data_IF_166436580066
#
_entry.id   IF_166436580066
#
_cell.length_a   1.000
_cell.length_b   1.000
_cell.length_c   1.000
_cell.angle_alpha   90.00
_cell.angle_beta   90.00
_cell.angle_gamma   90.00
#
_symmetry.space_group_name_H-M   'P 1'
#
loop_
_entity.id
_entity.type
_entity.pdbx_description
1 polymer ?
#
# COMPACT_ATOMS: atom_id res chain seq x y z
N UNK A 1 -3.74 11.68 -13.23
CA UNK A 1 -3.51 9.75 -13.34
C UNK A 1 -4.30 9.97 -11.63
N UNK A 2 -4.19 10.52 -10.87
CA UNK A 2 -5.14 9.69 -9.65
C UNK A 2 -6.57 10.10 -9.89
N UNK A 3 -6.72 10.81 -10.47
CA UNK A 3 -8.45 11.05 -10.88
C UNK A 3 -8.99 9.99 -11.30
N UNK A 4 -8.56 9.12 -12.30
CA UNK A 4 -8.53 7.83 -12.84
C UNK A 4 -8.61 6.36 -11.85
N UNK A 5 -7.89 6.64 -10.53
CA UNK A 5 -7.82 5.61 -9.82
C UNK A 5 -9.28 5.24 -9.11
N UNK A 6 -9.24 4.05 -8.81
CA UNK A 6 -10.33 3.27 -7.90
C UNK A 6 -9.57 3.03 -6.83
N UNK A 7 -10.46 3.11 -5.32
CA UNK A 7 -9.70 3.01 -4.25
C UNK A 7 -10.44 1.59 -4.16
N UNK A 8 -9.55 0.50 -3.40
CA UNK A 8 -9.82 -0.63 -2.82
C UNK A 8 -9.48 0.35 -1.11
N UNK A 9 -10.57 0.00 -0.04
CA UNK A 9 -10.12 0.79 1.14
C UNK A 9 -10.21 2.00 1.14
N UNK A 10 -11.41 2.96 0.79
CA UNK A 10 -11.34 4.60 0.92
C UNK A 10 -10.87 5.00 1.77
N UNK A 11 -9.89 6.05 2.39
CA UNK A 11 -9.18 6.33 3.51
C UNK A 11 -10.42 6.74 3.88
N UNK A 12 -11.03 7.58 5.30
CA UNK A 12 -11.98 8.57 5.27
C UNK A 12 -11.31 10.52 5.03
N UNK A 13 -9.88 10.72 5.14
CA UNK A 13 -9.37 11.58 4.46
C UNK A 13 -8.35 11.75 3.36
N UNK A 14 -9.13 12.26 2.32
CA UNK A 14 -8.12 12.37 1.12
C UNK A 14 -7.97 13.26 0.61
N UNK A 15 -7.58 13.70 -0.33
CA UNK A 15 -7.71 14.71 -1.15
C UNK A 15 -6.23 15.05 -2.67
N UNK A 16 -6.84 14.72 -3.55
CA UNK A 16 -6.11 15.46 -4.66
C UNK A 16 -5.80 17.08 -5.59
N UNK A 17 -4.53 17.21 -5.15
CA UNK A 17 -4.53 18.90 -5.81
C UNK A 17 -3.14 18.63 -6.35
N UNK A 18 -3.02 19.26 -7.56
CA UNK A 18 -2.00 19.49 -8.55
C UNK A 18 -1.20 18.37 -8.93
N UNK A 19 -2.15 17.10 -8.83
CA UNK A 19 -1.31 16.04 -9.22
C UNK A 19 -0.51 15.22 -7.96
N UNK A 20 -1.18 15.85 -6.68
CA UNK A 20 -0.54 15.06 -5.87
C UNK A 20 -1.59 14.97 -4.93
N UNK A 21 -1.44 13.24 -4.61
CA UNK A 21 -2.76 12.50 -3.24
C UNK A 21 -1.90 13.20 -2.05
N UNK A 22 -3.07 13.26 -1.23
CA UNK A 22 -2.51 13.35 0.23
C UNK A 22 -3.44 12.66 0.60
N UNK A 23 -3.24 11.53 1.61
CA UNK A 23 -3.55 10.73 2.24
C UNK A 23 -3.58 10.56 3.55
N UNK A 24 -4.72 10.57 4.70
CA UNK A 24 -4.48 10.09 6.29
C UNK A 24 -4.92 8.72 6.40
N UNK A 25 -4.42 7.93 6.89
CA UNK A 25 -4.34 6.45 7.20
C UNK A 25 -5.48 6.50 8.17
N UNK A 26 -6.63 5.37 8.10
CA UNK A 26 -7.55 4.92 8.75
C UNK A 26 -6.79 4.03 9.89
N UNK A 27 -7.30 4.03 10.98
CA UNK A 27 -6.64 2.74 12.00
C UNK A 27 -7.19 1.70 11.70
N UNK A 28 -6.05 0.50 11.74
CA UNK A 28 -5.72 -1.12 11.93
C UNK A 28 -6.08 -1.25 10.39
N UNK A 29 -5.43 -0.58 9.33
CA UNK A 29 -5.05 -1.12 8.24
C UNK A 29 -4.13 -1.54 7.92
N UNK A 30 -4.14 -2.34 7.24
CA UNK A 30 -2.88 -3.37 6.67
C UNK A 30 -3.15 -4.10 5.33
N UNK A 31 -1.67 -4.88 4.80
CA UNK A 31 -2.07 -6.05 3.76
C UNK A 31 -0.81 -7.23 4.14
N UNK A 32 -1.40 -8.20 4.76
CA UNK A 32 -0.42 -9.67 4.86
C UNK A 32 -1.45 -10.96 5.10
N UNK A 33 -0.54 -11.89 4.90
CA UNK A 33 -1.45 -12.86 3.89
C UNK A 33 -0.79 -14.54 4.88
N UNK A 34 -0.97 -14.27 6.15
CA UNK A 34 -1.03 -15.83 7.18
C UNK A 34 0.36 -15.91 7.54
N UNK A 35 1.96 -15.76 6.71
CA UNK A 35 3.17 -16.03 7.37
C UNK A 35 3.30 -15.43 8.54
N UNK A 36 3.61 -16.53 8.87
CA UNK A 36 4.27 -16.26 10.85
C UNK A 36 3.25 -15.88 11.88
N UNK A 37 1.98 -14.83 11.52
CA UNK A 37 1.20 -14.23 12.07
C UNK A 37 -0.03 -15.16 11.83
N UNK A 38 -0.22 -15.90 11.30
CA UNK A 38 -1.66 -16.92 10.83
C UNK A 38 -3.06 -16.07 10.77
N UNK A 39 -2.73 -14.61 10.54
CA UNK A 39 -3.84 -13.80 10.39
C UNK A 39 -3.72 -13.05 8.57
N UNK A 40 -5.34 -13.07 8.38
CA UNK A 40 -5.06 -12.36 6.73
C UNK A 40 -5.99 -10.42 6.93
N UNK A 41 -4.89 -9.55 6.56
CA UNK A 41 -4.92 -8.17 6.42
C UNK A 41 -5.19 -8.12 4.96
N UNK A 42 -6.29 -7.16 4.21
CA UNK A 42 -6.52 -6.88 3.27
C UNK A 42 -7.55 -5.22 3.13
N UNK A 43 -7.43 -5.16 4.38
CA UNK A 43 -7.86 -3.50 4.89
C UNK A 43 -6.75 -2.41 4.28
N UNK A 44 -5.83 -2.38 3.97
CA UNK A 44 -4.75 -1.32 3.45
C UNK A 44 -5.35 -0.33 2.42
N UNK A 45 -4.88 0.99 2.52
CA UNK A 45 -5.33 1.79 1.37
C UNK A 45 -4.24 1.42 0.11
N UNK A 46 -5.51 1.37 -0.74
CA UNK A 46 -4.75 1.64 -2.11
C UNK A 46 -5.58 2.40 -3.41
N UNK A 47 -5.30 3.07 -4.00
CA UNK A 47 -5.72 3.53 -5.05
C UNK A 47 -4.94 3.17 -6.52
N UNK A 48 -5.81 2.33 -6.74
CA UNK A 48 -5.30 1.67 -8.17
C UNK A 48 -5.97 2.40 -9.32
N UNK A 49 -5.10 1.99 -10.30
CA UNK A 49 -5.58 2.12 -12.03
C UNK A 49 -5.19 0.79 -12.50
N UNK A 50 -6.00 0.40 -13.22
CA UNK A 50 -6.01 -0.95 -14.24
C UNK A 50 -5.23 -0.46 -14.73
N UNK A 51 -4.72 -1.66 -15.70
CA UNK A 51 -3.50 -1.78 -16.38
C UNK A 51 -3.50 -2.70 -17.33
N UNK A 52 -3.41 -3.13 -19.05
CA UNK A 52 -3.20 -3.96 -19.19
C UNK A 52 -1.94 -4.18 -20.16
N UNK A 53 -0.84 -5.20 -20.09
CA UNK A 53 0.21 -5.69 -20.23
C UNK A 53 0.74 -5.01 -19.65
N UNK A 54 2.15 -5.10 -20.17
CA UNK A 54 3.42 -4.55 -19.82
C UNK A 54 3.45 -3.08 -19.19
N UNK A 55 3.73 -2.43 -18.27
CA UNK A 55 4.14 -1.18 -17.65
C UNK A 55 4.77 -0.86 -16.72
N UNK A 56 5.47 0.53 -16.75
CA UNK A 56 6.47 1.05 -15.89
C UNK A 56 5.25 1.77 -14.91
N UNK A 57 5.46 1.98 -13.42
CA UNK A 57 4.88 3.13 -12.72
C UNK A 57 5.85 3.55 -11.75
N UNK A 58 6.25 4.87 -11.05
CA UNK A 58 6.79 5.29 -10.70
C UNK A 58 6.38 6.53 -10.06
N UNK A 59 6.15 6.18 -8.41
CA UNK A 59 5.59 7.58 -7.58
C UNK A 59 6.96 7.94 -6.43
N UNK A 60 6.56 9.30 -6.12
CA UNK A 60 7.27 9.68 -5.03
C UNK A 60 6.71 9.70 -3.73
N UNK A 61 6.79 9.14 -2.18
CA UNK A 61 6.37 9.32 -1.26
C UNK A 61 6.92 10.20 -0.17
N UNK A 62 6.37 10.74 -0.21
CA UNK A 62 6.34 11.94 1.35
C UNK A 62 5.57 11.19 2.63
N UNK A 63 6.24 11.37 3.73
CA UNK A 63 5.45 10.80 5.21
C UNK A 63 6.06 11.28 5.90
N UNK A 64 5.07 11.35 7.07
CA UNK A 64 5.55 11.72 8.56
C UNK A 64 5.57 10.24 9.28
N UNK A 65 6.61 9.20 9.05
CA UNK A 65 6.51 8.09 9.59
C UNK A 65 6.85 7.95 10.96
N UNK A 66 5.80 7.63 12.17
CA UNK A 66 6.19 7.93 13.41
C UNK A 66 6.34 6.57 14.10
N UNK A 67 5.20 5.85 13.70
CA UNK A 67 4.38 4.59 14.78
C UNK A 67 5.25 3.51 14.40
N UNK A 68 5.22 2.30 14.81
CA UNK A 68 5.03 1.15 14.37
C UNK A 68 4.51 0.20 13.26
N UNK A 69 5.27 0.05 12.35
CA UNK A 69 4.23 -0.62 11.14
C UNK A 69 3.74 0.71 9.91
N UNK A 70 4.25 2.02 10.49
CA UNK A 70 3.22 2.46 9.72
C UNK A 70 4.20 2.47 8.08
N UNK A 71 3.47 2.51 7.00
CA UNK A 71 3.86 2.23 5.65
C UNK A 71 3.27 2.72 4.60
N UNK A 72 4.37 3.44 3.46
CA UNK A 72 3.38 3.92 2.68
C UNK A 72 4.52 3.37 1.36
N UNK A 73 4.19 3.50 -0.01
CA UNK A 73 4.85 2.98 -1.00
C UNK A 73 3.90 2.51 -2.34
N UNK A 74 4.27 1.52 -3.46
CA UNK A 74 3.48 1.09 -4.59
C UNK A 74 2.81 -0.03 -4.05
N UNK A 75 1.85 -0.39 -4.69
CA UNK A 75 1.26 -1.65 -4.51
C UNK A 75 1.02 -2.29 -6.12
N UNK A 76 1.29 -3.18 -6.75
CA UNK A 76 0.80 -3.79 -7.98
C UNK A 76 -0.13 -5.00 -7.66
N UNK A 77 -1.16 -5.05 -7.85
CA UNK A 77 -2.11 -6.27 -7.43
C UNK A 77 -3.07 -6.84 -8.23
N UNK A 78 -3.23 -7.86 -8.48
CA UNK A 78 -4.42 -8.61 -9.19
C UNK A 78 -5.45 -9.38 -8.42
N UNK A 79 -5.63 -9.57 -7.46
CA UNK A 79 -6.60 -9.88 -6.33
C UNK A 79 -6.08 -9.96 -4.76
N UNK A 80 -7.14 -10.27 -3.93
CA UNK A 80 -6.70 -10.13 -2.58
C UNK A 80 -5.39 -11.39 -1.90
N UNK A 81 -5.29 -12.12 -3.04
CA UNK A 81 -4.21 -13.12 -2.84
C UNK A 81 -3.39 -13.31 -3.53
N UNK A 82 -3.23 -12.30 -4.51
CA UNK A 82 -2.11 -12.32 -5.62
C UNK A 82 -1.79 -10.51 -5.77
N UNK A 83 -0.79 -10.03 -4.68
CA UNK A 83 -0.53 -8.69 -5.05
C UNK A 83 1.37 -8.70 -4.39
N UNK A 84 1.91 -7.78 -4.88
CA UNK A 84 3.02 -7.10 -4.16
C UNK A 84 2.79 -5.21 -3.70
N UNK A 85 3.58 -5.46 -2.25
CA UNK A 85 3.66 -4.02 -1.76
C UNK A 85 4.87 -3.83 -1.68
N UNK A 86 6.00 -2.66 -2.41
CA UNK A 86 6.88 -2.31 -1.90
C UNK A 86 7.35 -0.55 -1.49
N UNK A 87 8.06 -0.01 -0.40
CA UNK A 87 8.00 1.04 0.01
C UNK A 87 8.40 0.94 1.03
N UNK A 88 8.64 2.22 1.82
CA UNK A 88 8.93 2.33 3.62
C UNK A 88 8.17 2.15 4.61
N UNK A 89 8.92 0.82 5.68
CA UNK A 89 7.84 0.74 6.43
C UNK A 89 8.70 1.09 8.03
N UNK A 90 7.86 1.47 8.88
CA UNK A 90 8.60 1.94 10.35
C UNK A 90 8.47 0.53 10.92
N UNK A 91 9.91 -0.38 11.03
CA UNK A 91 9.91 -1.45 11.68
C UNK A 91 11.54 -1.61 12.28
N UNK A 92 11.02 -1.94 13.88
CA UNK A 92 12.59 -2.00 14.85
C UNK A 92 12.82 -0.51 15.53
N UNK A 93 12.02 0.26 15.23
CA UNK A 93 12.53 1.57 15.43
C UNK A 93 13.22 2.11 14.59
N UNK A 94 13.21 1.72 13.32
CA UNK A 94 14.18 2.59 12.01
C UNK A 94 12.52 2.91 10.74
N UNK A 95 13.27 3.49 9.93
CA UNK A 95 12.51 3.35 8.96
C UNK A 95 13.16 2.13 7.96
N UNK A 96 12.98 1.58 7.56
CA UNK A 96 13.25 0.29 6.30
C UNK A 96 12.42 0.27 4.94
N UNK A 97 13.41 -0.19 4.12
CA UNK A 97 13.23 -0.07 2.64
C UNK A 97 12.64 -1.79 2.71
N UNK A 98 11.23 -1.97 2.14
CA UNK A 98 11.09 -3.66 1.76
C UNK A 98 10.26 -3.96 0.61
N UNK A 99 10.04 -4.81 0.71
CA UNK A 99 8.67 -5.27 -0.22
C UNK A 99 7.92 -6.67 0.30
N UNK A 100 6.50 -6.66 0.21
CA UNK A 100 6.41 -7.99 0.29
C UNK A 100 5.23 -8.68 -0.75
N UNK A 101 5.81 -10.09 -1.55
CA UNK A 101 5.62 -10.56 -2.47
C UNK A 101 4.46 -11.60 -1.91
N UNK A 102 3.04 -11.47 -2.28
CA UNK A 102 1.87 -12.26 -1.56
C UNK A 102 1.69 -12.91 -3.16
N UNK A 103 1.72 -14.36 -2.98
CA UNK A 103 1.04 -15.76 -4.20
C UNK A 103 0.34 -16.58 -2.46
N UNK A 104 -0.69 -16.47 -2.73
CA UNK A 104 -1.89 -16.88 -1.85
C UNK A 104 -0.75 -16.71 -0.34
N UNK A 105 0.23 -16.79 -0.09
CA UNK A 105 0.74 -16.74 1.79
C UNK A 105 1.63 -15.22 1.03
N UNK A 106 1.81 -14.17 1.91
CA UNK A 106 3.20 -13.10 1.92
C UNK A 106 4.24 -13.94 2.22
N UNK A 107 5.31 -13.31 1.69
CA UNK A 107 6.89 -13.49 1.61
C UNK A 107 7.54 -11.94 1.72
#
# INVERSE_FOLDING_TARGET
MFNNGIWLNEPRHWSVTEGRLTVTTDPETDFWQQTHYGFCRDSGHFLGVSVNGDFTAQVHVQGDFKTLYDQAGLMVRVDERNWVKTGVEVSDGALMLGSVLTCGQSD
#
